data_IF_756373791736
#
_entry.id   IF_756373791736
#
_cell.length_a   1.000
_cell.length_b   1.000
_cell.length_c   1.000
_cell.angle_alpha   90.00
_cell.angle_beta   90.00
_cell.angle_gamma   90.00
#
_symmetry.space_group_name_H-M   'P 1'
#
loop_
_entity.id
_entity.type
_entity.pdbx_description
1 polymer ?
#
# COMPACT_ATOMS: atom_id res chain seq x y z
N UNK A 1 -21.71 -2.87 -29.91
CA UNK A 1 -20.89 -2.97 -28.76
C UNK A 1 -19.29 -2.31 -29.47
N UNK A 2 -18.50 -2.18 -28.99
CA UNK A 2 -17.62 -1.89 -29.52
C UNK A 2 -16.66 -3.46 -29.60
N UNK A 3 -15.27 -3.35 -30.45
CA UNK A 3 -14.66 -4.43 -30.71
C UNK A 3 -13.80 -5.20 -29.51
N UNK A 4 -13.38 -4.00 -28.78
CA UNK A 4 -12.69 -4.27 -27.49
C UNK A 4 -14.02 -5.33 -26.38
N UNK A 5 -15.30 -4.50 -26.28
CA UNK A 5 -15.97 -5.42 -25.18
C UNK A 5 -16.31 -6.89 -25.77
N UNK A 6 -16.49 -7.14 -27.11
CA UNK A 6 -16.55 -8.33 -27.93
C UNK A 6 -15.45 -9.49 -27.43
N UNK A 7 -14.00 -8.63 -27.65
CA UNK A 7 -12.74 -9.38 -27.62
C UNK A 7 -12.84 -9.84 -25.83
N UNK A 8 -12.80 -9.08 -25.02
CA UNK A 8 -12.90 -8.90 -23.46
C UNK A 8 -13.87 -10.31 -23.20
N UNK A 9 -15.28 -10.11 -23.70
CA UNK A 9 -16.09 -11.02 -23.33
C UNK A 9 -16.09 -12.70 -23.39
N UNK A 10 -15.00 -12.07 -24.82
CA UNK A 10 -14.47 -13.92 -25.49
C UNK A 10 -13.63 -14.72 -24.31
N UNK A 11 -13.18 -13.88 -23.73
CA UNK A 11 -11.73 -14.42 -22.82
C UNK A 11 -12.62 -15.36 -21.50
N UNK A 12 -13.73 -14.98 -21.39
CA UNK A 12 -14.62 -15.03 -19.69
C UNK A 12 -13.84 -16.30 -19.28
N UNK A 13 -13.94 -17.31 -20.17
CA UNK A 13 -13.59 -18.71 -19.17
C UNK A 13 -11.87 -18.97 -19.32
N UNK A 14 -11.07 -17.82 -20.24
CA UNK A 14 -9.68 -17.88 -19.46
C UNK A 14 -9.64 -17.21 -18.14
N UNK A 15 -10.43 -15.90 -18.28
CA UNK A 15 -10.27 -15.10 -17.21
C UNK A 15 -10.59 -15.28 -15.82
N UNK A 16 -12.05 -16.30 -15.29
CA UNK A 16 -11.91 -17.06 -13.92
C UNK A 16 -11.48 -18.12 -14.25
N UNK A 17 -10.55 -18.69 -15.27
CA UNK A 17 -9.54 -19.98 -14.63
C UNK A 17 -8.22 -19.05 -14.08
N UNK A 18 -8.02 -18.11 -14.80
CA UNK A 18 -6.96 -17.13 -14.69
C UNK A 18 -7.23 -16.73 -12.83
N UNK A 19 -8.18 -15.90 -13.01
CA UNK A 19 -8.16 -15.52 -10.67
C UNK A 19 -8.46 -16.66 -10.63
N UNK A 20 -8.88 -17.51 -10.78
CA UNK A 20 -9.08 -18.81 -9.73
C UNK A 20 -7.86 -19.36 -9.42
N UNK A 21 -6.64 -19.44 -10.62
CA UNK A 21 -5.14 -19.83 -10.40
C UNK A 21 -4.38 -18.74 -9.40
N UNK A 22 -4.89 -17.61 -9.73
CA UNK A 22 -3.98 -16.86 -8.42
C UNK A 22 -4.47 -16.79 -7.20
N UNK A 23 -5.96 -17.21 -7.25
CA UNK A 23 -7.00 -17.19 -5.31
C UNK A 23 -6.35 -18.45 -5.11
N UNK A 24 -5.91 -19.77 -5.65
CA UNK A 24 -5.32 -20.73 -5.41
C UNK A 24 -3.98 -20.78 -4.62
N UNK A 25 -3.12 -20.28 -4.94
CA UNK A 25 -1.42 -20.03 -5.21
C UNK A 25 -1.69 -18.10 -4.80
N UNK A 26 -2.55 -17.76 -3.84
CA UNK A 26 -1.53 -16.46 -2.88
C UNK A 26 -0.16 -16.27 -2.47
N UNK A 27 1.09 -15.24 -2.93
CA UNK A 27 2.07 -15.06 -2.58
C UNK A 27 2.10 -13.93 -1.51
N UNK A 28 2.89 -14.18 -0.72
CA UNK A 28 3.14 -12.67 0.08
C UNK A 28 4.10 -11.29 -0.33
N UNK A 29 3.58 -10.23 -0.13
CA UNK A 29 4.78 -8.81 -0.84
C UNK A 29 5.29 -9.36 -0.67
N UNK A 30 6.65 -9.02 -1.97
CA UNK A 30 8.43 -9.58 -2.38
C UNK A 30 8.59 -11.10 -2.66
N UNK A 31 7.53 -11.91 -2.33
CA UNK A 31 8.16 -13.25 -1.67
C UNK A 31 6.87 -13.52 -3.82
N UNK A 32 6.29 -13.21 -4.30
CA UNK A 32 5.48 -13.53 -5.62
C UNK A 32 5.91 -14.35 -7.34
N UNK A 33 7.09 -15.21 -6.48
CA UNK A 33 7.85 -15.81 -7.36
C UNK A 33 6.79 -16.44 -8.50
N UNK A 34 5.99 -17.30 -7.84
CA UNK A 34 5.07 -18.06 -8.99
C UNK A 34 4.18 -17.10 -9.68
N UNK A 35 3.62 -16.21 -9.02
CA UNK A 35 2.66 -15.90 -9.66
C UNK A 35 3.67 -14.53 -10.86
N UNK A 36 4.66 -13.80 -10.42
CA UNK A 36 5.23 -13.26 -11.46
C UNK A 36 5.47 -14.34 -12.66
N UNK A 37 6.07 -15.48 -12.34
CA UNK A 37 6.44 -16.84 -13.46
C UNK A 37 5.02 -17.36 -13.87
N UNK A 38 4.08 -16.86 -14.04
CA UNK A 38 2.71 -17.48 -14.13
C UNK A 38 2.61 -15.95 -15.01
N UNK A 39 2.62 -15.12 -14.54
CA UNK A 39 2.35 -13.66 -15.41
C UNK A 39 3.54 -13.28 -16.57
N UNK A 40 4.62 -14.10 -16.56
CA UNK A 40 5.58 -14.28 -17.52
C UNK A 40 5.58 -14.80 -18.50
N UNK A 41 5.09 -16.28 -18.31
CA UNK A 41 4.72 -17.42 -18.93
C UNK A 41 3.44 -16.87 -20.04
N UNK A 42 2.25 -16.14 -19.40
CA UNK A 42 1.12 -16.05 -19.66
C UNK A 42 1.49 -14.55 -21.17
N UNK A 43 2.45 -14.18 -20.56
CA UNK A 43 2.59 -12.72 -21.77
C UNK A 43 3.20 -13.26 -23.00
N UNK A 44 4.49 -14.73 -22.37
CA UNK A 44 5.34 -15.03 -23.39
C UNK A 44 4.61 -16.04 -24.32
N UNK A 45 3.31 -16.59 -23.92
CA UNK A 45 1.88 -17.03 -24.71
C UNK A 45 1.84 -16.16 -25.65
N UNK A 46 1.76 -15.06 -25.28
CA UNK A 46 0.87 -14.20 -25.89
C UNK A 46 1.70 -13.52 -27.04
N UNK A 47 2.89 -13.29 -26.81
CA UNK A 47 3.82 -13.06 -27.74
C UNK A 47 4.29 -11.32 -27.46
N UNK A 48 3.91 -11.30 -26.31
CA UNK A 48 3.77 -9.78 -25.63
C UNK A 48 5.23 -9.66 -24.88
N UNK A 49 6.20 -8.83 -25.37
CA UNK A 49 7.62 -8.81 -24.91
C UNK A 49 7.37 -7.90 -23.40
N UNK A 50 7.99 -8.00 -22.67
CA UNK A 50 8.61 -7.56 -20.91
C UNK A 50 9.48 -7.59 -20.31
N UNK A 51 9.47 -6.85 -19.20
CA UNK A 51 11.13 -6.97 -18.32
C UNK A 51 10.21 -6.56 -17.24
N UNK A 52 11.77 -7.90 -16.20
CA UNK A 52 11.83 -7.87 -15.11
C UNK A 52 11.59 -6.08 -14.28
N UNK A 53 11.74 -6.19 -13.02
CA UNK A 53 11.28 -5.04 -12.09
C UNK A 53 11.57 -5.70 -10.80
N UNK A 54 12.67 -5.05 -10.40
CA UNK A 54 13.16 -5.83 -8.88
C UNK A 54 12.95 -7.42 -9.44
N UNK A 55 12.65 -8.15 -8.03
CA UNK A 55 12.43 -9.91 -7.79
C UNK A 55 11.36 -10.23 -8.69
N UNK A 56 10.32 -9.42 -8.42
CA UNK A 56 8.66 -10.32 -8.66
C UNK A 56 7.80 -9.22 -9.38
N UNK A 57 8.42 -7.98 -10.06
CA UNK A 57 7.74 -7.36 -10.64
C UNK A 57 7.98 -7.40 -12.11
N UNK A 58 6.91 -7.25 -12.98
CA UNK A 58 6.73 -7.50 -14.64
C UNK A 58 6.48 -5.89 -15.40
N UNK A 59 6.87 -5.87 -16.04
CA UNK A 59 6.98 -4.34 -17.01
C UNK A 59 6.55 -5.22 -18.80
N UNK A 60 5.00 -5.51 -18.74
CA UNK A 60 4.45 -5.67 -20.32
C UNK A 60 4.51 -4.74 -21.07
N UNK A 61 4.83 -4.83 -22.68
CA UNK A 61 5.49 -3.65 -23.21
C UNK A 61 4.43 -3.52 -24.46
N UNK A 62 3.39 -3.03 -24.53
CA UNK A 62 2.63 -3.69 -26.26
C UNK A 62 2.73 -2.03 -26.76
N UNK A 63 3.36 -2.18 -27.79
CA UNK A 63 3.89 -1.30 -29.03
C UNK A 63 2.86 -0.96 -30.28
N UNK A 64 1.82 0.12 -30.33
CA UNK A 64 1.19 0.32 -31.48
C UNK A 64 1.35 0.31 -32.63
N UNK A 65 0.92 -0.04 -33.90
CA UNK A 65 1.49 -0.70 -35.21
C UNK A 65 1.34 0.62 -35.72
N UNK A 66 0.65 1.81 -35.53
CA UNK A 66 0.22 3.14 -36.53
C UNK A 66 1.40 4.05 -36.35
N UNK A 67 2.39 3.60 -35.33
CA UNK A 67 3.82 4.81 -35.11
C UNK A 67 4.02 5.16 -33.85
N UNK A 68 4.66 6.49 -33.83
CA UNK A 68 4.84 7.13 -32.49
C UNK A 68 3.70 7.73 -32.04
N UNK A 69 3.60 8.18 -30.72
CA UNK A 69 2.19 7.89 -29.81
C UNK A 69 2.35 8.63 -28.45
N UNK A 70 1.48 8.70 -27.63
CA UNK A 70 1.63 8.30 -26.09
C UNK A 70 1.94 7.45 -25.88
N UNK A 71 2.50 7.60 -24.56
CA UNK A 71 2.83 6.11 -23.73
C UNK A 71 1.81 6.13 -22.46
N UNK A 72 1.23 4.98 -22.59
CA UNK A 72 0.09 4.64 -21.28
C UNK A 72 0.40 3.96 -20.03
N UNK A 73 0.74 3.98 -19.22
CA UNK A 73 0.97 2.83 -18.10
C UNK A 73 -0.81 2.43 -17.24
N UNK A 74 -1.01 1.06 -17.71
CA UNK A 74 -1.86 0.34 -16.69
C UNK A 74 -1.30 -0.39 -15.67
N UNK A 75 -1.59 -0.47 -14.07
CA UNK A 75 -1.71 -0.90 -13.28
C UNK A 75 -2.11 -1.91 -12.52
N UNK A 76 -1.58 -2.67 -12.65
CA UNK A 76 -2.31 -4.32 -11.45
C UNK A 76 -0.90 -4.95 -10.56
N UNK A 77 -1.71 -4.69 -8.99
CA UNK A 77 -0.55 -5.54 -8.15
C UNK A 77 -0.91 -6.67 -7.62
N UNK A 78 -0.22 -7.38 -7.53
CA UNK A 78 0.02 -8.93 -7.54
C UNK A 78 0.09 -9.65 -6.06
N UNK A 79 0.16 -8.94 -5.24
CA UNK A 79 0.70 -9.48 -4.17
C UNK A 79 -0.89 -9.85 -2.98
N UNK A 80 -0.68 -11.34 -2.18
CA UNK A 80 -1.68 -11.03 -1.15
C UNK A 80 -0.94 -10.70 0.44
N UNK A 81 -2.07 -11.17 0.96
CA UNK A 81 -2.22 -10.60 2.40
C UNK A 81 -2.03 -12.21 3.20
N UNK A 82 -1.45 -11.93 4.72
CA UNK A 82 -1.02 -13.15 5.76
C UNK A 82 -2.58 -13.40 6.48
N UNK A 83 -3.08 -13.78 6.08
CA UNK A 83 -4.42 -14.08 6.99
C UNK A 83 -5.13 -15.37 6.17
N UNK A 84 -5.83 -16.68 6.72
CA UNK A 84 -6.13 -17.50 6.07
C UNK A 84 -7.58 -17.19 5.41
N UNK A 85 -7.60 -17.90 4.37
CA UNK A 85 -8.59 -18.01 3.59
C UNK A 85 -9.93 -18.83 4.21
N UNK A 86 -10.83 -18.13 4.53
CA UNK A 86 -12.05 -18.53 5.29
C UNK A 86 -13.56 -18.50 4.08
N UNK A 87 -13.37 -18.68 2.71
CA UNK A 87 -14.26 -18.28 1.67
C UNK A 87 -15.24 -19.97 1.65
N UNK A 88 -14.30 -20.99 2.04
CA UNK A 88 -15.31 -22.16 1.74
C UNK A 88 -15.01 -22.83 0.27
N UNK A 89 -14.69 -21.51 -0.69
CA UNK A 89 -14.59 -22.00 -2.26
C UNK A 89 -13.99 -23.04 -2.11
N UNK A 90 -14.29 -24.20 -3.74
CA UNK A 90 -13.47 -24.72 -4.28
C UNK A 90 -12.33 -24.24 -5.46
N UNK A 91 -12.30 -22.84 -4.81
CA UNK A 91 -10.72 -22.02 -5.72
C UNK A 91 -10.36 -21.55 -4.29
N UNK A 92 -10.47 -22.19 -3.03
CA UNK A 92 -9.71 -21.40 -1.94
C UNK A 92 -8.21 -21.56 -1.99
N UNK A 93 -7.73 -20.98 -1.20
CA UNK A 93 -6.14 -21.03 -0.90
C UNK A 93 -5.85 -22.46 -1.05
N UNK A 94 -4.36 -22.77 -1.23
CA UNK A 94 -3.97 -23.95 -1.41
C UNK A 94 -2.83 -23.77 -0.25
N UNK A 95 -2.09 -22.73 -0.20
CA UNK A 95 -0.98 -21.90 0.35
C UNK A 95 -2.05 -21.40 1.97
N UNK A 96 -1.75 -22.49 3.39
CA UNK A 96 -1.97 -21.77 4.83
C UNK A 96 -1.55 -20.46 4.93
N UNK A 97 -2.92 -19.94 5.62
CA UNK A 97 -2.16 -18.44 5.87
C UNK A 97 -1.86 -16.97 4.67
N UNK A 98 -2.55 -17.53 3.67
CA UNK A 98 -1.98 -16.74 2.79
C UNK A 98 -3.68 -16.94 1.75
N UNK A 99 -4.03 -15.49 1.45
CA UNK A 99 -5.15 -14.93 1.05
C UNK A 99 -5.39 -14.13 0.17
N UNK A 100 -5.69 -13.64 -1.32
CA UNK A 100 -6.40 -12.11 -2.09
C UNK A 100 -7.44 -11.61 -1.56
N UNK A 101 -7.48 -11.84 0.58
CA UNK A 101 -8.55 -10.59 0.36
C UNK A 101 -8.79 -9.48 0.16
N UNK A 102 -7.42 -8.72 -0.92
CA UNK A 102 -7.91 -7.52 -1.44
C UNK A 102 -8.28 -8.00 -2.96
N UNK A 103 -8.34 -8.48 -3.82
CA UNK A 103 -8.87 -8.59 -4.96
C UNK A 103 -7.57 -8.60 -6.28
N UNK A 104 -6.53 -8.59 -5.46
CA UNK A 104 -5.39 -8.80 -6.33
C UNK A 104 -5.15 -9.52 -7.61
N UNK A 105 -5.57 -10.68 -7.33
CA UNK A 105 -6.13 -11.86 -8.23
C UNK A 105 -7.04 -11.32 -9.16
N UNK A 106 -7.63 -10.62 -8.87
CA UNK A 106 -8.80 -10.10 -9.86
C UNK A 106 -8.15 -9.06 -10.91
N UNK A 107 -7.59 -8.31 -10.31
CA UNK A 107 -6.41 -7.04 -11.13
C UNK A 107 -5.10 -7.72 -11.95
N UNK A 108 -4.37 -8.73 -11.42
CA UNK A 108 -3.54 -9.18 -12.30
C UNK A 108 -4.24 -9.55 -13.31
N UNK A 109 -5.38 -10.80 -13.27
CA UNK A 109 -6.24 -11.38 -14.41
C UNK A 109 -6.51 -10.56 -15.30
N UNK A 110 -6.92 -9.36 -15.02
CA UNK A 110 -7.70 -8.28 -15.57
C UNK A 110 -6.42 -8.13 -16.37
N UNK A 111 -5.28 -7.12 -15.98
CA UNK A 111 -4.47 -7.06 -16.62
C UNK A 111 -3.35 -8.00 -17.56
N UNK A 112 -3.63 -9.10 -17.91
CA UNK A 112 -3.45 -10.22 -18.47
C UNK A 112 -4.60 -10.23 -19.40
N UNK A 113 -5.77 -10.36 -19.29
CA UNK A 113 -6.72 -10.13 -20.19
C UNK A 113 -6.53 -8.54 -21.17
N UNK A 114 -6.51 -7.61 -20.15
CA UNK A 114 -6.12 -6.23 -20.94
C UNK A 114 -4.87 -6.50 -22.19
N UNK A 115 -3.71 -7.25 -21.67
CA UNK A 115 -2.76 -7.12 -22.22
C UNK A 115 -2.98 -7.82 -23.46
N UNK A 116 -3.75 -9.13 -23.51
CA UNK A 116 -4.14 -10.04 -24.96
C UNK A 116 -4.78 -9.29 -25.60
N UNK A 117 -6.12 -8.37 -25.06
CA UNK A 117 -6.61 -7.72 -26.41
C UNK A 117 -6.18 -6.50 -26.89
N UNK A 118 -5.19 -5.57 -26.13
CA UNK A 118 -4.21 -5.07 -26.73
C UNK A 118 -3.41 -5.15 -27.55
N UNK A 119 -2.93 -6.76 -27.50
CA UNK A 119 -1.88 -6.71 -28.37
C UNK A 119 -2.80 -7.51 -29.51
N UNK A 120 -3.36 -7.79 -29.41
CA UNK A 120 -4.47 -8.45 -30.72
C UNK A 120 -4.56 -7.07 -31.28
N UNK A 121 -5.00 -5.88 -30.58
CA UNK A 121 -5.72 -4.90 -31.37
C UNK A 121 -4.44 -3.82 -31.64
N UNK A 122 -3.07 -4.09 -31.42
CA UNK A 122 -1.87 -3.15 -31.69
C UNK A 122 -1.65 -2.87 -32.99
N UNK A 123 -2.34 -2.67 -34.06
CA UNK A 123 -2.14 -2.06 -35.43
C UNK A 123 -3.62 -1.10 -35.62
N UNK A 124 -4.29 -1.18 -34.42
CA UNK A 124 -5.27 -0.08 -34.34
C UNK A 124 -5.31 1.22 -33.77
N UNK A 125 -3.72 1.34 -33.08
CA UNK A 125 -3.31 2.62 -32.02
C UNK A 125 -1.86 2.86 -32.55
N UNK A 126 -1.79 4.26 -31.92
CA UNK A 126 -0.10 4.48 -32.33
C UNK A 126 -0.06 4.66 -30.63
N UNK A 127 1.59 4.63 -30.41
CA UNK A 127 2.09 4.97 -29.00
C UNK A 127 2.61 3.82 -28.24
N UNK A 128 2.82 3.78 -27.07
CA UNK A 128 3.17 1.78 -26.85
C UNK A 128 2.22 2.49 -25.01
N UNK A 129 1.47 1.04 -24.77
CA UNK A 129 0.58 0.72 -23.51
C UNK A 129 2.45 0.01 -22.47
N UNK A 130 2.19 0.41 -21.31
CA UNK A 130 3.17 -0.41 -20.63
C UNK A 130 1.63 -1.07 -19.27
N UNK A 131 1.97 -2.21 -18.95
CA UNK A 131 0.91 -2.45 -18.00
C UNK A 131 2.18 -3.24 -17.00
N UNK A 132 2.13 -2.48 -15.87
CA UNK A 132 3.26 -2.60 -14.55
C UNK A 132 1.93 -4.01 -13.66
N UNK A 133 2.74 -5.32 -13.46
CA UNK A 133 2.22 -6.07 -12.77
C UNK A 133 3.13 -5.71 -11.57
N UNK A 134 3.03 -5.33 -10.16
CA UNK A 134 3.42 -4.78 -9.23
C UNK A 134 3.26 -5.45 -7.99
N UNK A 135 4.42 -5.75 -7.31
CA UNK A 135 4.59 -6.48 -5.96
C UNK A 135 4.12 -5.40 -5.46
N UNK A 136 4.12 -5.92 -3.81
CA UNK A 136 3.93 -5.48 -2.53
C UNK A 136 3.29 -3.87 -2.40
N UNK A 137 1.98 -4.26 -2.47
CA UNK A 137 0.92 -3.33 -2.66
C UNK A 137 0.84 -2.96 -1.11
N UNK A 138 0.23 -4.10 -0.60
CA UNK A 138 0.05 -4.46 0.75
C UNK A 138 1.21 -4.14 2.00
N UNK A 139 2.63 -3.78 1.60
CA UNK A 139 3.46 -2.96 2.38
C UNK A 139 3.47 -1.67 1.68
N UNK A 140 3.45 -1.33 1.05
CA UNK A 140 3.68 0.01 0.16
C UNK A 140 5.07 0.41 -0.58
N UNK A 141 5.46 -1.22 -1.33
CA UNK A 141 7.11 -1.23 -1.30
C UNK A 141 6.63 -1.16 -2.72
N UNK A 142 5.79 -1.55 -3.45
CA UNK A 142 6.72 -2.22 -5.07
C UNK A 142 6.35 -1.23 -6.09
N UNK A 143 6.00 -0.18 -5.73
CA UNK A 143 5.60 1.36 -6.60
C UNK A 143 6.95 2.00 -6.66
N UNK A 144 7.79 2.02 -5.53
CA UNK A 144 8.81 2.27 -5.04
C UNK A 144 9.75 1.52 -5.96
N UNK A 145 9.41 0.55 -6.38
CA UNK A 145 10.71 -0.44 -7.05
C UNK A 145 10.74 -0.29 -8.49
N UNK A 146 9.40 0.06 -9.08
CA UNK A 146 9.21 0.55 -10.76
C UNK A 146 9.54 1.92 -10.70
N UNK A 147 9.40 2.66 -9.65
CA UNK A 147 9.77 3.59 -9.75
C UNK A 147 11.51 4.42 -10.27
N UNK A 148 12.02 4.04 -8.87
CA UNK A 148 13.23 3.49 -9.25
C UNK A 148 14.13 2.55 -10.52
N UNK A 149 13.51 2.04 -10.48
CA UNK A 149 14.01 0.98 -12.41
C UNK A 149 13.83 2.20 -13.12
N UNK A 150 13.44 3.36 -13.50
CA UNK A 150 13.35 4.23 -14.46
C UNK A 150 12.39 4.18 -15.60
N UNK A 151 12.48 2.39 -15.71
CA UNK A 151 11.52 2.40 -16.62
C UNK A 151 10.28 2.62 -17.37
N UNK A 152 9.36 3.57 -16.23
CA UNK A 152 8.28 3.80 -16.36
C UNK A 152 8.32 5.91 -16.14
N UNK A 153 9.66 6.87 -16.59
CA UNK A 153 10.11 8.03 -16.41
C UNK A 153 8.94 8.54 -17.56
N UNK A 154 9.04 7.94 -18.59
CA UNK A 154 8.62 8.91 -19.58
C UNK A 154 7.21 8.17 -19.89
N UNK A 155 6.39 8.06 -19.18
CA UNK A 155 4.41 7.72 -18.93
C UNK A 155 4.08 8.90 -19.64
N UNK A 156 2.92 9.27 -20.36
CA UNK A 156 2.25 10.33 -20.42
C UNK A 156 1.01 10.23 -19.54
N UNK A 157 0.49 9.28 -19.25
CA UNK A 157 -0.70 9.01 -18.58
C UNK A 157 -0.67 7.71 -17.77
N UNK A 158 -1.32 7.46 -16.47
CA UNK A 158 -1.21 6.70 -15.83
C UNK A 158 -2.83 5.86 -15.09
N UNK A 159 -2.90 4.76 -15.49
CA UNK A 159 -4.36 4.18 -14.74
C UNK A 159 -4.24 2.68 -14.28
N UNK A 160 -5.25 2.88 -12.93
CA UNK A 160 -5.50 1.44 -12.07
C UNK A 160 -6.66 1.39 -11.59
N UNK A 161 -7.21 0.10 -11.28
CA UNK A 161 -8.77 0.02 -10.84
C UNK A 161 -8.92 -0.88 -9.53
N UNK A 162 -9.42 -1.00 -8.77
CA UNK A 162 -9.10 -1.42 -7.82
C UNK A 162 -10.95 -1.93 -7.68
N UNK A 163 -10.83 -3.60 -7.17
CA UNK A 163 -12.32 -4.08 -6.84
C UNK A 163 -12.30 -3.96 -5.80
N UNK A 164 -13.71 -3.35 -5.26
CA UNK A 164 -14.39 -3.34 -3.96
C UNK A 164 -15.49 -3.72 -3.98
N UNK A 165 -15.43 -4.57 -2.95
CA UNK A 165 -16.43 -5.73 -2.51
C UNK A 165 -17.84 -4.60 -1.52
N UNK A 166 -17.40 -3.75 -1.37
CA UNK A 166 -18.70 -2.85 -0.78
C UNK A 166 -19.64 -1.68 -2.29
N UNK A 167 -19.20 -2.11 -3.72
CA UNK A 167 -19.98 -1.65 -4.69
C UNK A 167 -20.75 -2.50 -5.72
N UNK A 168 -22.09 -2.11 -5.36
CA UNK A 168 -22.90 -2.91 -6.74
C UNK A 168 -22.23 -3.27 -8.28
N UNK A 169 -21.76 -4.59 -8.17
CA UNK A 169 -21.40 -5.20 -9.71
C UNK A 169 -22.02 -4.52 -10.85
N UNK A 170 -21.15 -4.38 -11.50
CA UNK A 170 -21.38 -3.46 -13.06
C UNK A 170 -21.62 -2.04 -12.59
N UNK A 171 -21.05 -1.65 -11.36
CA UNK A 171 -20.68 -0.07 -11.08
C UNK A 171 -19.14 0.13 -11.12
N UNK A 172 -19.32 1.32 -11.34
CA UNK A 172 -17.46 2.25 -11.18
C UNK A 172 -17.75 3.44 -10.02
N UNK A 173 -17.14 3.80 -9.28
CA UNK A 173 -16.93 5.21 -8.75
C UNK A 173 -16.04 5.66 -9.14
N UNK A 174 -15.31 7.21 -9.56
CA UNK A 174 -14.35 7.75 -10.21
C UNK A 174 -14.95 9.29 -9.15
N UNK A 175 -13.97 9.52 -8.73
CA UNK A 175 -13.74 11.18 -7.94
C UNK A 175 -12.43 11.91 -8.66
N UNK A 176 -12.79 13.09 -8.52
CA UNK A 176 -11.38 14.11 -9.04
C UNK A 176 -11.01 14.94 -8.20
N UNK A 177 -9.08 14.59 -7.92
CA UNK A 177 -8.80 14.79 -6.85
C UNK A 177 -8.15 13.61 -6.14
N UNK A 178 -8.13 13.82 -4.61
CA UNK A 178 -7.54 12.69 -3.58
C UNK A 178 -8.53 11.44 -3.40
N UNK A 179 -8.13 10.67 -3.50
CA UNK A 179 -9.47 9.46 -3.35
C UNK A 179 -9.08 9.19 -1.77
N UNK A 180 -7.86 8.59 -1.97
CA UNK A 180 -7.59 7.73 -0.53
C UNK A 180 -6.46 8.87 0.46
N UNK A 181 -6.37 8.46 1.58
CA UNK A 181 -5.33 8.97 1.92
C UNK A 181 -4.03 8.67 2.63
N UNK A 182 -2.99 9.33 2.91
CA UNK A 182 -2.02 8.85 2.68
C UNK A 182 -1.87 8.17 4.12
N UNK A 183 -1.28 7.09 4.30
CA UNK A 183 -0.79 6.18 5.12
C UNK A 183 1.05 6.65 6.16
N UNK A 184 1.20 7.19 6.89
CA UNK A 184 2.26 7.15 7.55
C UNK A 184 2.37 6.43 8.77
N UNK A 185 3.42 5.41 9.37
CA UNK A 185 3.59 5.07 10.60
C UNK A 185 4.79 5.70 10.64
N UNK A 186 4.36 5.91 12.50
CA UNK A 186 5.32 6.45 13.31
C UNK A 186 5.51 5.76 14.30
N UNK A 187 6.69 5.59 15.18
CA UNK A 187 7.38 4.74 16.17
C UNK A 187 7.94 6.31 16.98
N UNK A 188 7.71 6.28 18.62
CA UNK A 188 8.26 7.43 19.46
C UNK A 188 8.93 6.37 20.26
N UNK A 189 10.17 6.88 20.71
CA UNK A 189 10.62 6.30 21.69
C UNK A 189 10.98 7.55 22.92
N UNK A 190 10.91 7.30 24.08
CA UNK A 190 11.01 8.03 25.69
C UNK A 190 11.98 7.44 26.27
N UNK A 191 12.79 8.12 26.48
CA UNK A 191 14.11 7.66 27.58
C UNK A 191 14.01 8.40 28.64
N UNK A 192 13.68 8.02 29.59
CA UNK A 192 13.57 8.21 31.09
C UNK A 192 14.75 8.11 32.22
N UNK A 193 14.71 7.90 33.56
CA UNK A 193 15.27 8.00 34.35
C UNK A 193 14.84 6.90 35.47
N UNK A 194 15.45 5.51 35.87
CA UNK A 194 14.45 4.81 36.66
C UNK A 194 15.02 5.51 38.32
N UNK A 195 13.75 5.33 39.03
CA UNK A 195 14.24 5.23 40.44
C UNK A 195 12.93 4.93 40.98
N UNK A 196 13.04 4.58 42.45
CA UNK A 196 11.76 3.71 43.23
C UNK A 196 11.05 4.51 42.83
N UNK A 197 9.50 4.46 42.72
CA UNK A 197 8.18 5.28 43.10
C UNK A 197 7.87 5.94 44.09
N UNK A 198 8.58 5.61 45.27
CA UNK A 198 8.51 6.40 46.74
C UNK A 198 9.37 7.72 46.70
N UNK A 199 10.60 7.58 46.02
CA UNK A 199 11.49 8.70 45.57
C UNK A 199 11.33 9.43 44.33
N UNK A 200 10.64 9.33 43.54
CA UNK A 200 10.32 9.94 42.25
C UNK A 200 11.29 10.82 41.56
N UNK A 201 11.31 12.28 42.90
CA UNK A 201 12.58 13.30 42.58
C UNK A 201 13.97 12.90 41.79
N UNK A 202 14.41 11.29 41.99
CA UNK A 202 15.50 11.18 41.15
C UNK A 202 15.22 10.24 39.94
N UNK A 203 14.57 10.49 39.68
CA UNK A 203 14.11 9.62 38.05
C UNK A 203 13.25 10.51 37.53
N UNK A 204 13.22 10.42 36.04
CA UNK A 204 12.48 10.88 35.27
C UNK A 204 11.43 10.20 34.33
N UNK A 205 9.92 10.73 34.62
CA UNK A 205 9.26 8.95 34.38
C UNK A 205 8.73 8.95 32.74
N UNK A 206 8.96 8.34 32.00
CA UNK A 206 8.79 7.59 30.35
C UNK A 206 7.64 7.54 30.59
N UNK A 207 6.96 7.17 31.25
CA UNK A 207 5.45 6.29 31.06
C UNK A 207 4.47 7.53 31.53
N UNK A 208 4.76 8.55 32.57
CA UNK A 208 4.04 10.03 32.91
C UNK A 208 4.41 10.44 31.60
N UNK A 209 5.07 10.91 31.01
CA UNK A 209 5.40 11.57 29.55
C UNK A 209 5.11 11.04 28.71
N UNK A 210 4.76 9.59 28.42
CA UNK A 210 4.49 8.76 27.37
C UNK A 210 2.85 8.82 27.07
N UNK A 211 2.36 8.91 28.10
CA UNK A 211 0.85 9.22 28.34
C UNK A 211 0.60 10.93 27.95
N UNK A 212 1.11 11.61 28.89
CA UNK A 212 0.68 13.15 28.02
C UNK A 212 1.30 12.99 26.50
N UNK A 213 1.64 12.65 26.01
CA UNK A 213 1.78 12.86 24.49
C UNK A 213 0.80 12.03 23.92
N UNK A 214 0.49 10.89 24.49
CA UNK A 214 -0.72 10.47 23.63
C UNK A 214 -1.74 11.06 23.42
N UNK A 215 -2.18 12.33 24.96
CA UNK A 215 -3.17 13.10 25.02
C UNK A 215 -2.79 14.37 23.98
N UNK A 216 -1.82 14.75 24.35
CA UNK A 216 -1.57 16.13 23.28
C UNK A 216 -1.42 15.92 22.04
N UNK A 217 -1.26 14.84 21.38
CA UNK A 217 -1.60 14.47 20.08
C UNK A 217 -2.75 14.72 19.70
N UNK A 218 -3.62 14.43 20.43
CA UNK A 218 -5.25 14.31 20.00
C UNK A 218 -5.47 16.24 19.94
N UNK A 219 -5.02 16.66 20.19
CA UNK A 219 -5.12 18.52 19.89
C UNK A 219 -4.74 19.13 18.52
N UNK A 220 -3.73 17.80 17.67
CA UNK A 220 -3.06 18.22 16.27
C UNK A 220 -4.80 18.51 15.26
N UNK A 221 -5.01 17.50 15.67
CA UNK A 221 -6.58 17.33 14.52
C UNK A 221 -7.45 18.23 14.95
N UNK A 222 -7.73 18.63 16.44
CA UNK A 222 -8.67 19.56 17.11
C UNK A 222 -8.65 20.72 16.65
N UNK A 223 -7.11 21.39 16.59
CA UNK A 223 -6.61 22.48 16.66
C UNK A 223 -6.12 23.23 15.70
N UNK A 224 -5.01 22.68 15.11
CA UNK A 224 -3.99 22.62 13.78
C UNK A 224 -4.55 22.17 12.77
N UNK A 225 -5.52 21.65 12.29
CA UNK A 225 -5.87 20.95 11.28
C UNK A 225 -7.41 21.66 10.73
N UNK A 226 -7.24 22.16 9.40
CA UNK A 226 -8.30 23.19 8.82
C UNK A 226 -9.61 22.12 9.15
N UNK A 227 -10.72 22.31 9.77
CA UNK A 227 -11.95 21.36 9.98
C UNK A 227 -12.25 20.83 8.70
N UNK A 228 -12.37 21.48 7.35
CA UNK A 228 -12.95 21.06 6.02
C UNK A 228 -11.66 19.88 5.66
N UNK A 229 -10.24 19.91 6.08
CA UNK A 229 -9.73 18.46 5.84
C UNK A 229 -9.86 17.61 6.67
N UNK A 230 -9.18 16.30 5.70
CA UNK A 230 -9.93 14.84 6.53
C UNK A 230 -8.23 14.82 6.93
N UNK A 231 -7.86 14.71 8.28
CA UNK A 231 -6.69 13.92 8.71
C UNK A 231 -7.12 12.96 10.00
N UNK A 232 -6.13 12.33 10.53
CA UNK A 232 -5.91 11.62 11.64
C UNK A 232 -5.08 11.37 12.24
N UNK A 233 -4.77 11.28 13.52
CA UNK A 233 -3.61 10.99 14.04
C UNK A 233 -4.01 9.90 15.55
N UNK A 234 -3.67 8.71 14.84
CA UNK A 234 -4.46 7.41 15.51
C UNK A 234 -3.06 6.94 16.38
N UNK A 235 -3.30 6.38 17.46
CA UNK A 235 -2.42 5.88 18.16
C UNK A 235 -2.67 4.28 18.36
N UNK A 236 -1.86 3.19 18.17
CA UNK A 236 -2.57 2.06 18.41
C UNK A 236 -1.77 1.04 19.59
N UNK A 237 -0.31 1.75 19.69
CA UNK A 237 0.29 1.30 20.59
C UNK A 237 0.80 1.92 22.02
N UNK A 238 0.93 2.21 23.08
CA UNK A 238 1.54 2.45 24.20
C UNK A 238 2.23 1.51 25.18
N UNK A 239 3.61 0.94 25.06
CA UNK A 239 4.34 0.03 25.97
C UNK A 239 5.23 0.82 26.79
N UNK A 240 5.00 1.14 28.59
CA UNK A 240 6.13 1.59 29.20
C UNK A 240 5.97 0.76 30.69
N UNK A 241 7.49 0.85 31.34
CA UNK A 241 7.92 0.52 32.48
C UNK A 241 7.69 -0.74 32.26
N UNK A 242 8.11 -1.61 33.67
CA UNK A 242 8.37 -2.79 34.03
C UNK A 242 7.64 -3.59 35.19
N UNK A 243 7.24 -2.65 36.32
CA UNK A 243 6.81 -3.52 37.32
C UNK A 243 6.56 -1.90 38.44
N UNK A 244 5.32 -2.09 38.78
CA UNK A 244 4.58 -0.96 39.74
C UNK A 244 4.91 -0.30 40.51
N UNK A 245 6.69 -0.71 41.38
CA UNK A 245 6.86 0.36 41.94
C UNK A 245 8.57 0.40 41.55
N UNK A 246 8.27 0.97 40.07
CA UNK A 246 9.81 1.55 39.59
C UNK A 246 9.24 2.14 38.94
N UNK A 247 10.36 3.71 38.52
CA UNK A 247 9.48 4.58 37.77
C UNK A 247 10.12 4.48 36.23
N UNK A 248 9.54 4.11 35.31
CA UNK A 248 9.59 3.70 34.12
C UNK A 248 10.48 4.46 33.23
N UNK A 249 11.63 3.93 33.12
CA UNK A 249 12.78 4.51 32.33
C UNK A 249 12.78 4.69 30.71
N UNK A 250 11.96 4.22 30.01
CA UNK A 250 11.64 3.66 28.55
C UNK A 250 10.26 3.57 28.68
N UNK A 251 9.88 4.22 27.26
CA UNK A 251 8.10 4.00 26.82
C UNK A 251 8.41 3.94 25.46
N UNK A 252 7.39 3.30 24.80
CA UNK A 252 7.30 3.55 22.89
C UNK A 252 6.00 3.38 22.99
N UNK A 253 5.60 4.52 21.54
CA UNK A 253 4.55 4.76 21.23
C UNK A 253 4.67 4.01 19.64
N UNK A 254 3.61 3.49 19.64
CA UNK A 254 3.25 3.13 17.71
C UNK A 254 1.71 3.84 17.17
N UNK A 255 2.08 5.01 16.39
CA UNK A 255 0.73 4.96 15.72
C UNK A 255 0.70 5.58 14.19
N UNK A 256 -0.11 6.31 14.00
CA UNK A 256 0.04 6.39 12.31
C UNK A 256 -1.00 7.65 11.89
N UNK A 257 -0.43 8.20 11.15
CA UNK A 257 -1.74 9.59 10.44
C UNK A 257 -2.30 9.61 9.07
N UNK A 258 -3.29 10.12 8.84
CA UNK A 258 -3.71 9.89 7.55
C UNK A 258 -4.30 11.47 7.38
N UNK A 259 -3.93 11.26 5.97
CA UNK A 259 -4.01 13.23 5.49
C UNK A 259 -4.38 12.70 3.73
N UNK A 260 -5.10 13.68 3.62
CA UNK A 260 -5.82 13.69 1.91
C UNK A 260 -5.11 14.49 1.22
N UNK A 261 -4.43 15.29 1.50
CA UNK A 261 -3.50 16.23 1.08
C UNK A 261 -1.97 16.47 1.49
N UNK A 262 -1.08 16.61 0.84
CA UNK A 262 0.72 16.83 0.91
C UNK A 262 0.50 17.71 2.10
N UNK A 263 0.01 19.27 1.84
CA UNK A 263 0.02 19.99 2.54
C UNK A 263 0.04 19.64 4.51
N UNK A 264 -1.60 19.23 4.68
CA UNK A 264 -1.77 18.29 5.96
C UNK A 264 -1.10 17.51 5.46
N UNK A 265 -0.16 16.31 5.28
CA UNK A 265 0.40 15.38 5.58
C UNK A 265 1.97 15.93 6.41
N UNK A 266 2.22 16.66 6.15
CA UNK A 266 3.39 17.14 6.05
C UNK A 266 3.62 18.12 7.55
N UNK A 267 2.35 18.78 7.79
CA UNK A 267 2.12 19.50 9.30
C UNK A 267 1.75 18.70 10.09
N UNK A 268 0.83 17.11 9.45
CA UNK A 268 0.78 16.29 10.64
C UNK A 268 2.38 15.67 11.45
N UNK A 269 3.14 15.68 10.35
CA UNK A 269 4.75 15.03 10.86
C UNK A 269 5.03 15.94 11.80
N UNK A 270 5.29 17.03 11.19
CA UNK A 270 5.88 18.24 12.05
C UNK A 270 5.22 17.90 13.26
N UNK A 271 4.29 18.13 13.40
CA UNK A 271 2.93 18.89 14.65
C UNK A 271 3.36 17.46 15.97
N UNK A 272 3.57 16.07 15.35
CA UNK A 272 3.67 14.90 15.96
C UNK A 272 5.01 14.87 16.28
N UNK A 273 6.28 15.29 15.83
CA UNK A 273 7.60 15.39 15.98
C UNK A 273 7.41 16.55 17.26
N UNK A 274 7.21 18.02 16.80
CA UNK A 274 7.30 19.18 17.61
C UNK A 274 6.53 18.45 18.96
N UNK A 275 5.67 18.46 19.22
CA UNK A 275 4.51 17.91 20.47
C UNK A 275 5.37 17.04 21.43
N UNK A 276 5.67 15.70 20.61
CA UNK A 276 6.54 14.77 21.33
C UNK A 276 7.78 15.08 21.99
N UNK A 277 8.41 15.79 20.80
CA UNK A 277 9.96 16.35 21.74
C UNK A 277 9.41 17.45 22.75
N UNK A 278 8.96 18.59 22.46
CA UNK A 278 8.54 19.20 23.55
C UNK A 278 7.99 18.71 24.86
N UNK A 279 7.49 17.59 24.54
CA UNK A 279 7.04 17.34 26.11
C UNK A 279 7.92 16.13 26.81
N UNK A 280 8.61 15.65 26.08
CA UNK A 280 9.97 14.86 26.80
C UNK A 280 11.05 15.47 26.85
N UNK A 281 11.29 17.04 26.73
CA UNK A 281 12.28 17.86 27.15
C UNK A 281 11.23 18.61 28.16
N UNK A 282 10.05 18.76 28.17
CA UNK A 282 9.33 19.44 29.71
C UNK A 282 9.99 18.65 30.67
N UNK A 283 10.05 17.33 30.57
CA UNK A 283 9.57 16.02 31.65
C UNK A 283 11.51 15.68 31.56
N UNK A 284 12.21 15.95 31.09
CA UNK A 284 13.65 15.82 31.04
C UNK A 284 14.03 14.38 30.54
N UNK A 285 13.37 13.83 29.31
CA UNK A 285 13.52 12.87 28.56
C UNK A 285 13.71 12.95 27.90
N UNK A 286 14.67 12.13 27.17
CA UNK A 286 15.10 11.68 25.72
C UNK A 286 14.07 11.54 24.79
N UNK A 287 14.19 11.97 23.50
CA UNK A 287 12.95 12.01 22.40
C UNK A 287 13.72 11.39 21.35
N UNK A 288 13.32 9.98 20.70
CA UNK A 288 13.81 9.60 19.58
C UNK A 288 12.14 9.38 18.76
N UNK A 289 12.06 9.78 17.17
CA UNK A 289 11.05 9.15 16.44
C UNK A 289 11.90 8.67 14.92
N UNK A 290 11.04 7.27 14.72
CA UNK A 290 11.37 7.09 13.58
C UNK A 290 10.02 6.65 12.62
N UNK A 291 9.71 7.50 11.11
CA UNK A 291 9.02 7.30 10.63
C UNK A 291 9.11 6.21 9.52
N UNK A 292 7.73 5.72 8.67
CA UNK A 292 7.84 4.33 7.70
C UNK A 292 6.94 4.89 6.91
#
# INVERSE_FOLDING_TARGET
>A
MSEIKQKAQALNEYLVATRRHFHENPESSLKEYDTAAYIQKELTAFGIPFEKVAETGTLAIIKGGKGEGKTVLLRADIDALELPDCTGKPYASKRPGLNHACGHDAHTTMGLGTARVLNELKDSFAGTVLIAFQPAEEIGAGAKQFVASGKIDNIDESFAIHVNSGLPVGSFAVEGGPVNASCDIFKIKITGKSSHVGRPHLGHDALVTASEVVVALQTIVAREVNPIDRAIVGIGKLNAGTRYNIVANDAEIEGTIRAFNHETREHLKEAVTRIAKGIAELNRCEFEIDWY
#
